data_IF_716486449941
#
_entry.id   IF_716486449941
#
_cell.length_a   1.000
_cell.length_b   1.000
_cell.length_c   1.000
_cell.angle_alpha   90.00
_cell.angle_beta   90.00
_cell.angle_gamma   90.00
#
_symmetry.space_group_name_H-M   'P 1'
#
loop_
_entity.id
_entity.type
_entity.pdbx_description
1 polymer ?
#
# COMPACT_ATOMS: atom_id res chain seq x y z
N UNK A 1 -37.63 -9.76 -1.04
CA UNK A 1 -37.15 -9.34 0.52
C UNK A 1 -35.44 -9.89 0.44
N UNK A 2 -34.76 -10.97 -0.11
CA UNK A 2 -33.39 -11.71 0.23
C UNK A 2 -32.44 -10.31 -0.72
N UNK A 3 -32.96 -9.88 -1.62
CA UNK A 3 -32.02 -8.94 -2.18
C UNK A 3 -32.09 -7.40 -1.19
N UNK A 4 -32.98 -7.12 -0.60
CA UNK A 4 -33.16 -5.73 -0.09
C UNK A 4 -32.35 -5.65 1.08
N UNK A 5 -32.14 -7.41 1.96
CA UNK A 5 -31.77 -7.67 2.75
C UNK A 5 -30.00 -7.51 2.90
N UNK A 6 -29.49 -7.97 1.81
CA UNK A 6 -28.12 -8.08 1.20
C UNK A 6 -27.98 -6.62 0.92
N UNK A 7 -28.72 -6.01 0.09
CA UNK A 7 -28.72 -4.47 -0.24
C UNK A 7 -28.10 -3.69 1.41
N UNK A 8 -29.09 -3.92 1.99
CA UNK A 8 -28.81 -2.96 3.64
C UNK A 8 -27.84 -3.61 4.23
N UNK A 9 -27.20 -5.46 3.88
CA UNK A 9 -26.28 -5.22 4.64
C UNK A 9 -24.34 -5.28 4.14
N UNK A 10 -24.86 -4.19 2.48
CA UNK A 10 -23.49 -4.10 2.14
C UNK A 10 -23.74 -2.65 2.19
N UNK A 11 -24.82 -1.61 2.24
CA UNK A 11 -24.43 -0.48 2.83
C UNK A 11 -23.97 -0.27 4.58
N UNK A 12 -24.95 -1.19 5.46
CA UNK A 12 -24.13 -1.08 6.75
C UNK A 12 -22.93 -1.54 7.19
N UNK A 13 -22.22 -2.44 6.16
CA UNK A 13 -20.57 -2.47 5.90
C UNK A 13 -19.89 -1.48 5.24
N UNK A 14 -20.72 -0.23 4.64
CA UNK A 14 -20.14 0.83 3.98
C UNK A 14 -19.91 1.70 5.65
N UNK A 15 -20.16 1.52 6.21
CA UNK A 15 -20.26 3.23 7.41
C UNK A 15 -19.29 1.95 8.28
N UNK A 16 -17.89 1.34 7.91
CA UNK A 16 -17.14 1.44 8.23
C UNK A 16 -16.54 2.87 8.86
N UNK A 17 -16.25 3.36 10.18
CA UNK A 17 -15.78 4.19 10.86
C UNK A 17 -14.96 5.00 9.73
N UNK A 18 -14.73 6.19 8.88
CA UNK A 18 -13.95 7.25 8.40
C UNK A 18 -13.00 7.76 9.65
N UNK A 19 -12.71 7.39 10.51
CA UNK A 19 -12.13 7.66 11.65
C UNK A 19 -11.58 8.98 10.56
N UNK A 20 -11.58 10.08 10.26
CA UNK A 20 -10.68 11.41 9.80
C UNK A 20 -9.87 11.29 10.39
N UNK A 21 -8.63 10.99 9.78
CA UNK A 21 -6.72 10.93 9.97
C UNK A 21 -7.02 12.13 10.62
N UNK A 22 -6.81 12.56 11.87
CA UNK A 22 -6.67 13.87 12.57
C UNK A 22 -5.43 13.81 13.20
N UNK A 23 -5.18 14.81 14.15
CA UNK A 23 -4.36 15.40 14.73
C UNK A 23 -3.79 14.33 15.74
N UNK A 24 -4.70 13.63 16.14
CA UNK A 24 -4.55 12.06 17.39
C UNK A 24 -3.22 11.45 16.41
N UNK A 25 -3.38 11.31 15.47
CA UNK A 25 -2.47 10.28 14.87
C UNK A 25 -0.36 11.38 14.58
N UNK A 26 -0.38 12.02 15.19
CA UNK A 26 0.72 12.76 15.23
C UNK A 26 0.89 12.56 17.29
N UNK A 27 2.39 11.90 16.98
CA UNK A 27 2.91 11.13 18.15
C UNK A 27 3.98 12.16 18.52
N UNK A 28 4.71 12.42 19.86
CA UNK A 28 5.65 12.37 20.09
C UNK A 28 6.36 11.02 20.16
N UNK A 29 7.64 11.25 19.61
CA UNK A 29 8.34 10.06 19.18
C UNK A 29 9.48 9.69 19.80
N UNK A 30 10.61 10.58 20.04
CA UNK A 30 11.57 10.50 20.67
C UNK A 30 12.25 11.99 21.27
N UNK A 31 12.87 11.76 22.24
CA UNK A 31 12.98 13.18 22.94
C UNK A 31 14.14 12.74 23.48
N UNK A 32 15.89 13.79 23.49
CA UNK A 32 16.67 14.38 23.50
C UNK A 32 17.11 15.43 24.28
N UNK A 33 17.36 15.50 25.59
CA UNK A 33 17.33 16.55 26.56
C UNK A 33 19.03 16.64 26.59
N UNK A 34 19.74 16.20 26.72
CA UNK A 34 21.71 16.68 26.91
C UNK A 34 21.90 16.19 25.57
N UNK A 35 22.34 17.39 24.47
CA UNK A 35 22.61 16.62 23.47
C UNK A 35 24.27 17.22 22.74
N UNK A 36 25.06 16.23 22.49
CA UNK A 36 26.28 17.23 22.28
C UNK A 36 27.44 16.27 21.24
N UNK A 37 26.90 15.37 20.66
CA UNK A 37 27.77 14.35 19.57
C UNK A 37 26.33 14.13 18.61
N UNK A 38 25.13 14.35 18.57
CA UNK A 38 23.79 13.88 18.25
C UNK A 38 23.44 15.31 17.34
N UNK A 39 22.08 15.40 16.86
CA UNK A 39 21.87 16.76 15.75
C UNK A 39 22.28 17.80 16.21
N UNK A 40 22.24 18.25 14.65
CA UNK A 40 22.77 19.81 14.98
C UNK A 40 21.41 20.61 14.13
N UNK A 41 21.65 21.68 15.14
CA UNK A 41 20.50 23.31 13.99
C UNK A 41 21.08 23.21 12.93
N UNK A 42 20.18 24.03 12.37
CA UNK A 42 20.29 25.11 11.28
C UNK A 42 22.26 25.87 11.10
N UNK A 43 22.20 26.35 12.49
CA UNK A 43 23.15 27.08 12.78
C UNK A 43 24.30 26.21 13.23
N UNK A 44 24.20 25.15 13.50
CA UNK A 44 25.39 24.26 14.07
C UNK A 44 25.44 23.93 15.26
N UNK A 45 24.14 24.37 16.10
CA UNK A 45 23.95 24.03 17.30
C UNK A 45 23.77 22.66 18.16
N UNK A 46 24.07 22.13 19.15
CA UNK A 46 23.73 20.86 19.58
C UNK A 46 22.75 21.42 20.89
N UNK A 47 21.78 21.34 20.52
CA UNK A 47 20.47 21.32 21.72
C UNK A 47 19.33 20.36 21.63
N UNK A 48 18.97 20.43 23.00
CA UNK A 48 17.85 19.58 23.53
C UNK A 48 16.66 19.50 22.07
N UNK A 49 16.36 18.22 21.67
CA UNK A 49 14.97 18.52 20.56
C UNK A 49 14.07 17.47 21.04
N UNK A 50 12.47 17.72 20.16
CA UNK A 50 11.42 16.92 20.62
C UNK A 50 11.45 16.14 19.15
N UNK A 51 11.47 15.27 18.71
CA UNK A 51 10.62 14.23 17.73
C UNK A 51 9.15 14.07 17.54
N UNK A 52 8.25 14.17 16.53
CA UNK A 52 7.30 14.39 16.21
C UNK A 52 7.23 13.28 15.05
N UNK A 53 6.36 12.27 15.39
CA UNK A 53 5.80 11.44 13.94
C UNK A 53 4.24 11.17 13.58
N UNK A 54 4.31 11.06 12.37
CA UNK A 54 3.21 11.04 11.69
C UNK A 54 2.93 9.68 11.47
N UNK A 55 2.08 9.01 12.36
CA UNK A 55 1.65 7.87 12.35
C UNK A 55 0.45 7.34 11.77
N UNK A 56 0.36 7.92 10.50
CA UNK A 56 -1.07 7.84 9.61
C UNK A 56 -0.75 7.76 8.39
N UNK A 57 -1.13 7.10 7.51
CA UNK A 57 -0.95 6.84 5.99
C UNK A 57 -1.28 7.89 5.17
N UNK A 58 -1.84 9.55 5.86
CA UNK A 58 -1.58 10.64 5.23
C UNK A 58 -0.90 11.87 5.61
N UNK A 59 -0.67 12.93 4.61
CA UNK A 59 -0.06 14.02 5.11
C UNK A 59 -1.17 14.58 6.08
N UNK A 60 -0.19 15.15 7.23
CA UNK A 60 -0.92 16.23 7.90
C UNK A 60 0.07 17.48 8.28
N UNK A 61 -0.83 18.39 8.85
CA UNK A 61 0.10 19.34 8.92
C UNK A 61 0.47 19.41 10.07
N UNK A 62 1.19 20.27 10.91
CA UNK A 62 1.42 20.52 12.15
C UNK A 62 1.38 21.49 12.85
N UNK A 63 1.45 22.72 12.11
CA UNK A 63 1.12 24.06 12.01
C UNK A 63 0.39 24.52 13.03
N UNK A 64 0.48 25.80 13.84
CA UNK A 64 -0.73 26.25 14.98
C UNK A 64 -0.99 25.19 15.94
N UNK A 65 -0.01 23.40 15.71
CA UNK A 65 -0.54 22.79 17.20
C UNK A 65 0.68 23.59 18.10
N UNK A 66 0.73 22.77 19.52
CA UNK A 66 1.44 23.90 20.47
C UNK A 66 1.69 22.65 21.23
N UNK A 67 3.36 23.11 21.26
CA UNK A 67 4.34 22.23 22.35
C UNK A 67 4.66 23.00 23.67
N UNK A 68 4.77 22.36 24.73
CA UNK A 68 4.95 23.25 25.98
C UNK A 68 5.35 21.97 26.82
N UNK A 69 6.26 22.26 27.57
CA UNK A 69 6.77 21.78 28.73
C UNK A 69 6.10 21.85 30.01
N UNK A 70 6.05 22.87 29.96
CA UNK A 70 4.89 23.53 31.63
C UNK A 70 3.87 22.71 32.11
N UNK A 71 3.55 22.17 33.34
CA UNK A 71 2.17 21.14 33.53
C UNK A 71 1.30 22.34 34.02
N UNK A 72 1.52 23.06 33.78
CA UNK A 72 0.43 24.16 34.40
C UNK A 72 -0.16 24.61 33.74
N UNK A 73 -0.11 24.02 32.39
CA UNK A 73 -1.48 24.06 31.02
C UNK A 73 -2.65 23.06 31.91
N UNK A 74 -2.12 21.93 32.75
CA UNK A 74 -3.15 21.14 32.75
C UNK A 74 -4.24 21.19 33.63
N UNK A 75 -4.15 22.83 34.23
CA UNK A 75 -5.10 23.23 35.21
C UNK A 75 -6.12 23.51 34.43
N UNK A 76 -7.26 22.70 34.48
CA UNK A 76 -8.45 22.94 33.53
C UNK A 76 -9.44 24.37 34.25
N UNK A 77 -9.26 25.46 35.06
CA UNK A 77 -9.57 26.56 35.15
C UNK A 77 -8.97 27.73 34.52
N UNK A 78 -8.02 27.30 33.72
CA UNK A 78 -7.16 28.34 32.95
C UNK A 78 -8.07 28.27 31.52
N UNK A 79 -8.70 29.68 31.37
CA UNK A 79 -8.62 29.90 29.86
C UNK A 79 -7.94 29.42 28.80
N UNK A 80 -8.31 29.71 27.38
CA UNK A 80 -7.89 29.45 26.20
C UNK A 80 -6.52 30.09 26.57
N UNK A 81 -6.68 31.55 26.47
CA UNK A 81 -5.92 32.06 26.17
C UNK A 81 -4.39 32.21 27.05
N UNK A 82 -5.09 32.31 28.38
CA UNK A 82 -3.72 31.98 29.54
C UNK A 82 -3.27 30.83 29.18
N UNK A 83 -3.50 29.11 28.76
CA UNK A 83 -3.23 28.28 28.43
C UNK A 83 -2.33 28.33 27.43
N UNK A 84 -2.56 28.77 26.31
CA UNK A 84 -1.60 29.32 24.58
C UNK A 84 -0.81 30.18 25.54
N UNK A 85 -0.94 31.26 26.11
CA UNK A 85 0.37 32.21 26.75
C UNK A 85 1.99 31.22 26.95
N UNK A 86 1.12 29.68 27.63
CA UNK A 86 1.93 28.93 28.11
C UNK A 86 2.46 27.87 27.42
N UNK A 87 2.26 27.78 25.88
CA UNK A 87 2.65 26.57 25.14
C UNK A 87 3.60 27.84 24.12
N UNK A 88 4.30 26.89 23.22
CA UNK A 88 5.02 27.62 22.04
C UNK A 88 4.34 26.83 20.75
N UNK A 89 3.81 27.75 20.22
CA UNK A 89 3.03 27.37 19.11
C UNK A 89 3.53 27.21 17.70
N UNK A 90 3.87 26.15 17.06
CA UNK A 90 4.43 25.60 15.80
C UNK A 90 3.90 26.84 14.82
N UNK A 91 4.76 27.48 14.07
CA UNK A 91 4.62 28.44 13.34
C UNK A 91 4.20 27.90 11.81
N UNK A 92 3.26 28.68 11.23
CA UNK A 92 2.76 28.95 9.77
C UNK A 92 3.99 29.28 8.58
N UNK A 93 3.97 28.71 7.56
CA UNK A 93 4.56 29.63 6.35
C UNK A 93 5.74 28.33 6.36
N UNK A 94 6.27 27.38 7.10
CA UNK A 94 7.66 26.37 6.55
C UNK A 94 7.19 25.04 5.50
N UNK A 95 7.47 24.71 4.75
CA UNK A 95 6.53 23.11 4.32
C UNK A 95 6.86 21.97 5.35
N UNK A 96 8.26 22.40 5.78
CA UNK A 96 8.61 21.49 6.88
C UNK A 96 7.43 20.83 7.99
N UNK A 97 6.19 21.78 7.95
CA UNK A 97 5.46 21.59 9.15
C UNK A 97 4.49 20.62 8.29
N UNK A 98 4.40 20.20 7.22
CA UNK A 98 3.45 19.47 6.30
C UNK A 98 3.95 18.04 6.57
N UNK A 99 4.00 16.86 6.95
CA UNK A 99 4.44 15.73 7.18
C UNK A 99 3.79 14.72 6.16
N UNK A 100 4.12 14.62 5.56
CA UNK A 100 3.43 13.15 4.76
C UNK A 100 3.15 12.39 5.52
N UNK A 101 2.76 10.81 5.06
CA UNK A 101 2.78 9.75 5.85
C UNK A 101 3.82 9.08 6.33
N UNK A 102 3.72 8.84 7.65
CA UNK A 102 5.21 7.97 8.24
C UNK A 102 5.94 8.76 8.52
N UNK A 103 6.38 10.11 8.40
CA UNK A 103 7.05 11.25 8.26
C UNK A 103 7.75 11.70 9.42
N UNK A 104 8.68 12.26 10.24
CA UNK A 104 9.53 12.78 10.93
C UNK A 104 9.70 13.93 11.36
N UNK A 105 9.51 15.07 12.23
CA UNK A 105 9.74 16.09 12.37
C UNK A 105 10.42 16.68 13.80
N UNK A 106 11.43 16.94 13.32
CA UNK A 106 12.42 17.71 15.19
C UNK A 106 12.28 18.72 15.31
N UNK A 107 11.77 19.38 16.56
CA UNK A 107 11.79 20.50 16.93
C UNK A 107 12.88 20.69 17.75
N UNK A 108 13.48 21.69 18.21
CA UNK A 108 14.61 22.04 18.87
C UNK A 108 13.94 22.65 20.65
N UNK A 109 14.34 22.73 21.47
CA UNK A 109 14.18 22.84 22.66
C UNK A 109 14.89 24.06 23.29
N UNK A 110 15.10 25.01 22.17
CA UNK A 110 16.43 26.06 22.75
C UNK A 110 15.62 27.27 23.43
N UNK A 111 14.57 27.22 23.38
CA UNK A 111 13.39 28.44 23.86
C UNK A 111 13.90 30.24 23.17
N UNK A 112 14.03 29.63 21.74
CA UNK A 112 14.48 30.72 21.15
C UNK A 112 13.63 30.57 19.70
N UNK A 113 12.01 30.59 19.89
CA UNK A 113 11.81 30.77 18.05
C UNK A 113 11.87 31.52 16.88
N UNK A 114 12.78 33.17 17.24
CA UNK A 114 13.52 33.41 16.28
C UNK A 114 14.67 32.90 15.73
N UNK A 115 14.67 31.95 15.87
CA UNK A 115 15.83 31.03 15.01
C UNK A 115 15.14 30.34 13.61
N UNK A 116 14.06 30.38 13.95
CA UNK A 116 12.88 29.98 12.84
C UNK A 116 12.29 28.57 13.22
N UNK A 117 11.10 28.09 12.45
CA UNK A 117 10.06 27.22 12.81
C UNK A 117 10.24 25.92 13.20
N UNK A 118 11.43 25.28 13.30
CA UNK A 118 11.62 24.30 14.02
C UNK A 118 12.53 24.43 15.50
N UNK A 119 12.67 25.53 16.11
CA UNK A 119 13.16 26.25 16.98
C UNK A 119 12.18 26.65 18.15
N UNK A 120 11.99 26.18 19.01
CA UNK A 120 10.59 26.12 20.30
C UNK A 120 10.57 26.62 21.31
N UNK A 121 9.90 27.79 21.95
CA UNK A 121 10.00 28.35 23.23
C UNK A 121 10.38 27.60 24.95
N UNK A 122 9.63 26.29 24.26
CA UNK A 122 10.47 25.12 25.31
C UNK A 122 11.76 24.88 25.72
N UNK A 123 11.67 24.66 26.65
CA UNK A 123 13.63 24.30 26.89
C UNK A 123 13.39 22.90 27.78
N UNK A 124 14.57 22.40 27.30
CA UNK A 124 15.02 21.21 28.59
C UNK A 124 15.96 21.58 29.49
N UNK A 125 16.59 21.09 30.24
CA UNK A 125 17.21 21.05 31.23
C UNK A 125 18.10 19.84 31.44
N UNK A 126 19.50 19.73 30.65
CA UNK A 126 20.06 18.31 30.66
C UNK A 126 20.03 17.90 32.16
N UNK A 127 19.91 16.42 31.97
CA UNK A 127 20.06 15.64 33.05
C UNK A 127 19.12 15.70 34.46
N UNK A 128 18.08 16.50 33.81
CA UNK A 128 16.85 16.71 34.57
C UNK A 128 15.50 16.08 34.12
N UNK A 129 14.77 15.36 34.48
CA UNK A 129 13.33 14.76 34.20
C UNK A 129 12.42 16.05 33.72
N UNK A 130 11.56 16.02 32.45
CA UNK A 130 11.43 17.23 31.98
C UNK A 130 9.38 15.87 31.91
N UNK A 131 8.32 16.73 31.42
CA UNK A 131 7.48 16.55 30.79
C UNK A 131 7.09 17.41 29.62
N UNK A 132 6.56 16.60 28.21
CA UNK A 132 6.46 17.18 27.20
C UNK A 132 5.25 16.90 26.83
N UNK A 133 4.28 17.81 26.38
CA UNK A 133 3.03 17.53 25.85
C UNK A 133 3.21 18.68 24.16
N UNK A 134 2.04 17.95 23.51
CA UNK A 134 1.04 17.89 22.03
C UNK A 134 -0.34 18.35 22.53
N UNK A 135 -0.62 19.72 21.89
CA UNK A 135 -1.89 20.09 22.13
C UNK A 135 -2.39 20.47 20.71
N UNK A 136 -3.02 20.50 20.42
CA UNK A 136 -3.98 20.68 19.17
C UNK A 136 -4.13 21.65 18.98
N UNK A 137 -4.28 22.78 17.53
CA UNK A 137 -3.86 24.66 17.30
C UNK A 137 -5.56 24.98 17.92
N UNK A 138 -6.65 24.59 18.80
CA UNK A 138 -7.53 24.58 19.20
C UNK A 138 -6.93 25.18 21.23
N UNK A 139 -5.93 24.54 21.20
CA UNK A 139 -5.31 25.17 22.67
C UNK A 139 -5.95 24.24 24.08
N UNK A 140 -6.75 23.39 23.48
CA UNK A 140 -7.50 22.66 24.84
C UNK A 140 -7.08 21.14 24.75
N UNK A 141 -7.11 20.93 23.43
CA UNK A 141 -7.18 19.17 23.28
C UNK A 141 -5.52 18.51 23.24
N UNK A 142 -5.36 18.07 24.68
CA UNK A 142 -4.13 17.26 24.16
C UNK A 142 -4.58 16.15 23.22
N UNK A 143 -2.99 16.05 22.62
CA UNK A 143 -2.76 15.09 21.65
C UNK A 143 -2.21 14.06 21.96
N UNK A 144 -1.03 14.31 22.25
CA UNK A 144 0.04 13.38 23.16
C UNK A 144 0.55 13.66 24.56
N UNK A 145 1.19 13.40 25.34
CA UNK A 145 2.11 13.73 26.32
C UNK A 145 3.17 12.88 26.41
N UNK A 146 4.45 13.01 27.10
CA UNK A 146 5.56 11.75 27.57
C UNK A 146 6.20 12.88 29.26
N UNK A 147 6.13 11.78 29.88
CA UNK A 147 7.12 11.83 30.74
C UNK A 147 9.08 11.48 30.68
N UNK A 148 9.60 12.33 30.34
CA UNK A 148 10.80 12.03 30.00
C UNK A 148 11.51 11.52 31.54
N UNK A 149 12.54 10.42 31.48
CA UNK A 149 13.31 10.72 33.46
C UNK A 149 14.27 11.19 32.68
N UNK A 150 15.08 11.06 33.67
CA UNK A 150 16.38 11.98 33.53
C UNK A 150 17.25 11.13 32.70
N UNK A 151 18.25 11.88 32.04
CA UNK A 151 18.40 11.18 30.84
C UNK A 151 20.11 11.27 30.71
N UNK A 152 21.17 10.64 30.77
CA UNK A 152 22.35 10.85 29.99
C UNK A 152 23.00 11.53 29.13
N UNK A 153 24.16 12.03 28.59
CA UNK A 153 24.82 13.02 27.66
C UNK A 153 24.26 11.81 26.56
N UNK A 154 23.51 12.23 25.53
CA UNK A 154 23.19 11.63 23.98
C UNK A 154 22.43 10.81 23.88
N UNK A 155 21.99 10.49 25.35
CA UNK A 155 21.14 9.19 25.07
C UNK A 155 19.47 9.76 24.97
N UNK A 156 18.66 9.27 24.42
CA UNK A 156 16.74 9.58 23.75
C UNK A 156 15.79 8.67 24.66
N UNK A 157 14.90 9.35 24.68
CA UNK A 157 13.83 8.98 25.71
C UNK A 157 12.93 8.33 24.17
N UNK A 158 12.89 7.14 23.65
CA UNK A 158 12.07 6.71 22.37
C UNK A 158 11.06 5.84 22.88
N UNK A 159 9.80 6.21 21.75
CA UNK A 159 8.95 5.08 21.43
C UNK A 159 9.48 3.92 20.81
N UNK A 160 9.07 2.21 21.53
CA UNK A 160 10.01 0.95 20.73
C UNK A 160 9.62 0.62 19.44
N UNK A 161 8.56 1.30 19.14
CA UNK A 161 8.15 1.74 17.44
C UNK A 161 7.46 2.62 17.54
N UNK A 162 7.35 3.83 15.82
CA UNK A 162 6.45 4.96 15.97
C UNK A 162 4.88 4.55 16.53
N UNK A 163 4.76 5.37 17.05
CA UNK A 163 3.42 5.62 18.16
C UNK A 163 3.21 4.54 18.70
N UNK A 164 3.66 3.24 19.31
CA UNK A 164 3.93 2.41 20.37
C UNK A 164 3.51 3.51 21.49
N UNK A 165 3.00 2.55 22.46
CA UNK A 165 2.70 3.51 24.05
C UNK A 165 3.99 2.87 24.44
N UNK A 166 4.58 1.44 24.43
CA UNK A 166 6.05 1.90 25.07
C UNK A 166 6.96 2.42 24.92
N UNK A 167 7.61 3.11 26.10
CA UNK A 167 8.81 4.16 25.59
C UNK A 167 9.70 3.06 26.11
N UNK A 168 11.18 3.67 25.90
CA UNK A 168 12.42 2.95 26.13
C UNK A 168 13.56 4.06 26.31
N UNK A 169 14.46 3.84 26.94
CA UNK A 169 15.81 5.12 26.49
C UNK A 169 16.97 4.15 25.83
N UNK A 170 16.95 4.87 24.65
CA UNK A 170 18.27 4.65 24.10
C UNK A 170 19.61 4.82 24.66
N UNK A 171 20.53 3.98 23.88
CA UNK A 171 22.08 4.98 23.92
C UNK A 171 22.16 5.75 22.85
N UNK A 172 23.54 6.64 22.90
CA UNK A 172 23.94 7.56 21.87
C UNK A 172 23.95 6.50 20.44
N UNK A 173 24.36 5.50 20.12
CA UNK A 173 24.41 4.91 19.05
C UNK A 173 23.07 4.29 18.25
N UNK A 174 22.25 4.42 19.09
CA UNK A 174 20.66 3.94 18.55
C UNK A 174 19.55 4.85 18.86
N UNK A 175 20.31 6.46 18.50
CA UNK A 175 19.13 7.34 18.85
C UNK A 175 18.96 7.26 17.02
N UNK A 176 17.59 8.30 17.10
CA UNK A 176 16.67 8.01 15.56
C UNK A 176 16.42 9.45 15.11
N UNK A 177 17.30 10.41 15.17
CA UNK A 177 16.45 11.55 15.19
C UNK A 177 16.22 11.49 13.26
N UNK A 178 15.02 11.76 12.69
CA UNK A 178 13.92 12.18 11.38
C UNK A 178 14.11 10.88 11.16
N UNK A 179 13.90 9.40 11.89
CA UNK A 179 13.71 8.15 10.80
C UNK A 179 12.77 7.16 11.96
N UNK A 180 12.05 5.85 11.41
CA UNK A 180 11.86 5.52 12.08
C UNK A 180 12.20 4.77 13.47
N UNK A 181 11.94 4.95 14.54
CA UNK A 181 12.19 4.37 15.81
C UNK A 181 12.86 3.10 15.76
N UNK A 182 12.29 2.08 15.20
CA UNK A 182 12.65 0.67 15.35
C UNK A 182 13.54 0.68 14.28
N UNK A 183 14.33 0.52 13.67
CA UNK A 183 15.54 0.22 12.56
C UNK A 183 15.41 -1.41 12.74
N UNK A 184 14.27 -2.14 12.57
CA UNK A 184 14.67 -3.69 11.65
C UNK A 184 15.73 -3.35 10.73
N UNK A 185 17.06 -3.73 11.65
CA UNK A 185 17.99 -4.51 10.38
C UNK A 185 16.92 -5.31 9.66
N UNK A 186 16.41 -4.90 8.46
CA UNK A 186 15.89 -5.20 7.54
C UNK A 186 16.32 -6.25 7.08
N UNK A 187 16.52 -7.69 7.80
CA UNK A 187 17.17 -8.91 6.93
C UNK A 187 16.29 -8.80 5.49
N UNK A 188 17.21 -8.90 4.45
CA UNK A 188 16.87 -8.99 3.26
C UNK A 188 15.40 -9.89 3.06
N UNK A 189 14.47 -9.74 2.48
CA UNK A 189 13.36 -10.76 2.39
C UNK A 189 13.84 -12.12 1.66
N UNK A 190 15.08 -12.08 1.31
CA UNK A 190 15.46 -13.28 1.00
C UNK A 190 16.43 -13.91 2.05
N UNK A 191 17.25 -13.23 3.22
CA UNK A 191 17.82 -13.67 4.53
C UNK A 191 16.53 -14.52 5.29
N UNK A 192 15.36 -13.49 5.32
CA UNK A 192 14.27 -14.08 6.26
C UNK A 192 13.98 -15.04 5.61
N UNK A 193 13.23 -15.96 4.27
CA UNK A 193 13.53 -16.53 3.71
C UNK A 193 14.39 -17.71 3.70
N UNK A 194 15.50 -17.45 3.84
CA UNK A 194 16.67 -18.44 3.86
C UNK A 194 17.13 -19.38 5.23
N UNK A 195 16.55 -18.40 5.87
CA UNK A 195 16.11 -18.51 7.78
C UNK A 195 14.69 -19.54 7.70
N UNK A 196 13.96 -19.32 7.13
CA UNK A 196 12.81 -19.56 7.53
C UNK A 196 12.53 -20.74 6.87
N UNK A 197 12.67 -21.50 5.52
CA UNK A 197 12.59 -22.19 4.82
C UNK A 197 14.39 -22.73 3.82
N UNK A 198 15.08 -23.04 4.51
CA UNK A 198 16.75 -22.81 3.89
C UNK A 198 16.17 -23.95 2.58
N UNK A 199 15.59 -24.58 2.42
CA UNK A 199 15.90 -26.08 1.45
C UNK A 199 14.67 -25.32 1.03
N UNK A 200 13.48 -24.01 0.78
CA UNK A 200 12.68 -23.73 0.01
C UNK A 200 11.55 -24.96 -0.19
N UNK A 201 11.18 -25.90 1.06
CA UNK A 201 10.17 -27.10 0.53
C UNK A 201 9.06 -26.40 1.15
N UNK A 202 9.08 -25.10 2.19
CA UNK A 202 7.75 -24.23 2.53
C UNK A 202 6.83 -23.81 1.48
N UNK A 203 7.73 -22.76 0.70
CA UNK A 203 7.99 -22.17 -0.88
C UNK A 203 7.27 -23.27 -2.29
N UNK A 204 7.67 -24.17 -1.88
CA UNK A 204 7.56 -25.31 -3.26
C UNK A 204 6.05 -25.79 -2.94
N UNK A 205 5.85 -26.17 -1.81
CA UNK A 205 4.33 -27.05 -1.11
C UNK A 205 3.58 -26.00 -1.07
N UNK A 206 3.91 -24.66 -0.81
CA UNK A 206 2.91 -24.00 -0.99
C UNK A 206 2.43 -23.46 -2.45
N UNK A 207 3.21 -22.88 -3.04
CA UNK A 207 2.91 -23.13 -4.55
C UNK A 207 2.43 -23.91 -5.21
N UNK A 208 2.66 -25.32 -5.53
CA UNK A 208 2.06 -26.65 -5.73
C UNK A 208 0.79 -26.60 -4.97
N UNK A 209 0.35 -26.22 -3.57
CA UNK A 209 -0.91 -26.63 -3.02
C UNK A 209 -1.60 -25.47 -3.74
N UNK A 210 -1.62 -23.79 -4.10
CA UNK A 210 -2.39 -23.14 -4.82
C UNK A 210 -2.54 -23.51 -5.62
N UNK A 211 -1.81 -24.53 -6.64
CA UNK A 211 -2.01 -24.51 -7.82
C UNK A 211 -3.23 -26.04 -8.41
N UNK A 212 -2.92 -26.54 -6.88
CA UNK A 212 -3.96 -27.74 -6.98
C UNK A 212 -5.27 -27.32 -6.29
N UNK A 213 -5.44 -25.99 -5.03
CA UNK A 213 -6.32 -25.63 -4.54
C UNK A 213 -7.25 -24.73 -5.85
N UNK A 214 -6.53 -23.80 -7.00
CA UNK A 214 -7.25 -23.25 -8.01
C UNK A 214 -7.49 -24.34 -8.97
N UNK A 215 -7.64 -25.55 -9.36
CA UNK A 215 -7.86 -26.85 -10.01
C UNK A 215 -8.72 -27.30 -9.04
N UNK A 216 -9.04 -27.44 -8.16
CA UNK A 216 -9.83 -27.80 -7.35
C UNK A 216 -11.50 -27.05 -7.31
N UNK A 217 -11.23 -25.65 -7.23
CA UNK A 217 -12.15 -24.63 -7.42
C UNK A 217 -12.61 -24.77 -8.98
N UNK A 218 -12.07 -24.32 -10.14
CA UNK A 218 -12.30 -24.84 -11.25
C UNK A 218 -13.26 -26.17 -11.72
N UNK A 219 -12.16 -27.14 -11.31
CA UNK A 219 -13.73 -28.41 -10.93
C UNK A 219 -14.79 -28.46 -10.42
N UNK A 220 -14.78 -27.24 -9.11
CA UNK A 220 -16.13 -27.49 -8.35
C UNK A 220 -17.02 -26.80 -9.10
N UNK A 221 -16.47 -25.38 -9.37
CA UNK A 221 -17.31 -24.43 -10.33
C UNK A 221 -17.79 -24.96 -11.48
N UNK A 222 -17.05 -26.01 -12.58
CA UNK A 222 -17.12 -26.12 -13.85
C UNK A 222 -18.37 -27.69 -13.25
N UNK A 223 -18.43 -28.76 -11.99
CA UNK A 223 -19.17 -29.08 -11.63
C UNK A 223 -20.54 -28.90 -11.39
N UNK A 224 -20.58 -27.44 -10.64
CA UNK A 224 -21.91 -26.58 -10.11
C UNK A 224 -22.19 -26.29 -11.71
N UNK A 225 -21.78 -25.52 -12.23
CA UNK A 225 -22.34 -25.30 -14.00
C UNK A 225 -22.71 -26.15 -14.39
N UNK A 226 -22.24 -27.76 -14.58
CA UNK A 226 -22.61 -28.93 -15.31
C UNK A 226 -24.36 -28.99 -14.19
N UNK A 227 -24.61 -29.25 -13.12
CA UNK A 227 -25.87 -29.25 -12.41
C UNK A 227 -26.74 -28.22 -12.96
N UNK A 228 -26.67 -26.91 -13.33
CA UNK A 228 -27.21 -25.76 -13.35
C UNK A 228 -27.89 -26.30 -15.10
N UNK A 229 -26.82 -26.58 -15.66
CA UNK A 229 -26.88 -26.72 -17.37
C UNK A 229 -27.69 -27.93 -16.98
N UNK A 230 -27.43 -28.89 -16.88
CA UNK A 230 -28.66 -30.14 -16.66
C UNK A 230 -30.07 -30.33 -16.25
N UNK A 231 -29.82 -29.09 -14.95
CA UNK A 231 -31.76 -28.63 -14.51
C UNK A 231 -32.29 -28.28 -15.49
N UNK A 232 -31.66 -27.08 -16.04
CA UNK A 232 -32.31 -26.48 -17.46
C UNK A 232 -32.88 -27.46 -18.58
N UNK A 233 -31.95 -27.96 -19.19
CA UNK A 233 -32.20 -29.16 -20.33
C UNK A 233 -33.58 -30.73 -19.67
N UNK A 234 -33.69 -30.46 -18.45
CA UNK A 234 -34.83 -31.47 -17.96
C UNK A 234 -35.89 -30.42 -18.05
N UNK A 235 -35.67 -29.41 -17.89
CA UNK A 235 -37.17 -28.47 -17.45
C UNK A 235 -37.58 -28.47 -19.54
N UNK A 236 -36.71 -28.15 -20.24
CA UNK A 236 -36.65 -28.19 -21.51
C UNK A 236 -37.07 -29.44 -21.99
N UNK A 237 -36.91 -30.53 -21.79
CA UNK A 237 -37.29 -31.66 -22.41
C UNK A 237 -38.75 -32.23 -21.67
N UNK A 238 -39.79 -31.65 -20.66
CA UNK A 238 -40.11 -32.10 -20.37
C UNK A 238 -41.80 -31.38 -20.64
N UNK A 239 -40.89 -30.43 -21.39
CA UNK A 239 -42.70 -29.23 -22.48
C UNK A 239 -42.43 -29.55 -23.92
N UNK A 240 -41.67 -30.70 -24.11
CA UNK A 240 -41.47 -31.16 -25.72
C UNK A 240 -42.54 -32.01 -25.88
N UNK A 241 -43.49 -32.11 -26.26
CA UNK A 241 -44.43 -32.89 -26.78
C UNK A 241 -43.67 -33.62 -28.15
N UNK A 242 -43.63 -35.11 -27.64
CA UNK A 242 -43.53 -36.14 -28.68
C UNK A 242 -44.00 -35.73 -30.53
N UNK A 243 -42.81 -35.69 -31.09
CA UNK A 243 -43.24 -35.69 -32.57
C UNK A 243 -43.83 -37.23 -33.11
N UNK A 244 -44.92 -37.26 -33.87
CA UNK A 244 -45.36 -38.65 -33.95
C UNK A 244 -44.43 -39.18 -35.09
N UNK A 245 -44.47 -40.82 -34.55
CA UNK A 245 -43.79 -41.72 -35.85
C UNK A 245 -44.34 -41.44 -37.34
N UNK A 246 -44.41 -41.00 -37.99
CA UNK A 246 -44.70 -41.36 -39.37
C UNK A 246 -43.81 -41.73 -40.04
N UNK A 247 -44.44 -43.29 -39.86
CA UNK A 247 -43.44 -44.47 -40.67
C UNK A 247 -43.52 -43.81 -42.21
N UNK A 248 -42.62 -43.71 -43.13
CA UNK A 248 -42.85 -43.65 -44.43
C UNK A 248 -41.73 -44.84 -45.40
N UNK A 249 -42.40 -45.85 -45.69
CA UNK A 249 -41.35 -46.79 -46.67
C UNK A 249 -41.33 -46.16 -47.93
N UNK A 250 -39.96 -46.41 -48.82
CA UNK A 250 -39.43 -46.66 -49.93
C UNK A 250 -40.12 -45.58 -50.84
N UNK A 251 -38.79 -45.39 -51.70
CA UNK A 251 -38.68 -44.43 -52.92
C UNK A 251 -37.47 -44.34 -53.13
N UNK A 252 -36.65 -45.08 -53.64
CA UNK A 252 -35.24 -45.24 -54.83
C UNK A 252 -35.91 -44.10 -55.94
N UNK A 253 -34.69 -43.31 -55.99
CA UNK A 253 -34.00 -42.83 -57.40
C UNK A 253 -33.34 -42.11 -56.84
N UNK A 254 -32.26 -42.17 -58.00
CA UNK A 254 -31.09 -41.24 -58.20
C UNK A 254 -31.53 -40.12 -59.20
N UNK A 255 -31.18 -39.06 -58.40
CA UNK A 255 -30.33 -37.73 -58.96
C UNK A 255 -28.88 -37.51 -58.60
N UNK A 256 -27.78 -37.66 -59.14
CA UNK A 256 -26.25 -36.79 -59.34
C UNK A 256 -26.65 -35.26 -59.55
N UNK A 257 -26.51 -34.51 -58.77
CA UNK A 257 -25.47 -33.53 -58.70
C UNK A 257 -25.02 -32.72 -57.21
N UNK A 258 -23.56 -32.95 -57.17
CA UNK A 258 -23.27 -31.83 -56.14
C UNK A 258 -22.45 -32.80 -55.31
N UNK A 259 -20.89 -32.60 -55.10
CA UNK A 259 -19.75 -33.24 -54.18
C UNK A 259 -20.29 -32.81 -53.06
N UNK A 260 -21.31 -33.34 -51.99
CA UNK A 260 -20.86 -32.88 -50.39
C UNK A 260 -20.15 -34.11 -49.60
N UNK A 261 -18.73 -33.07 -49.86
CA UNK A 261 -17.73 -34.02 -48.66
C UNK A 261 -17.92 -33.97 -47.80
N UNK A 262 -18.40 -35.15 -47.23
CA UNK A 262 -18.97 -35.27 -45.51
C UNK A 262 -17.37 -35.17 -44.50
N UNK A 263 -16.87 -34.25 -44.04
CA UNK A 263 -15.62 -34.38 -43.57
C UNK A 263 -16.25 -34.76 -41.85
N UNK A 264 -15.88 -36.02 -41.42
CA UNK A 264 -15.87 -36.37 -39.88
C UNK A 264 -14.69 -36.12 -39.52
N UNK A 265 -14.48 -35.18 -38.60
CA UNK A 265 -13.65 -34.67 -37.79
C UNK A 265 -14.22 -35.41 -36.87
N UNK A 266 -12.54 -36.12 -36.29
CA UNK A 266 -12.69 -36.99 -34.76
C UNK A 266 -13.17 -36.99 -33.91
N UNK A 267 -13.99 -35.70 -33.35
CA UNK A 267 -14.31 -35.30 -32.31
C UNK A 267 -15.98 -34.77 -32.60
N UNK A 268 -16.77 -35.74 -33.41
CA UNK A 268 -17.89 -35.61 -33.61
C UNK A 268 -18.69 -34.28 -33.66
N UNK A 269 -18.52 -33.73 -34.29
CA UNK A 269 -19.00 -32.31 -34.99
C UNK A 269 -19.10 -32.93 -35.96
N UNK A 270 -20.56 -32.78 -36.39
CA UNK A 270 -21.02 -32.94 -37.61
C UNK A 270 -21.54 -31.57 -38.23
N UNK A 271 -20.98 -30.98 -39.15
CA UNK A 271 -21.35 -30.00 -39.98
C UNK A 271 -21.99 -30.22 -41.18
N UNK A 272 -22.93 -30.19 -41.70
CA UNK A 272 -24.23 -30.42 -43.13
C UNK A 272 -24.00 -29.31 -43.40
N UNK A 273 -23.53 -28.73 -44.71
CA UNK A 273 -23.99 -27.96 -45.74
C UNK A 273 -23.07 -27.00 -45.74
N UNK A 274 -21.76 -26.79 -45.24
CA UNK A 274 -20.79 -26.28 -45.88
C UNK A 274 -19.94 -26.58 -46.99
N UNK A 275 -19.85 -25.80 -47.75
CA UNK A 275 -19.04 -26.14 -48.86
C UNK A 275 -17.32 -26.53 -48.97
N UNK A 276 -16.73 -26.84 -49.46
CA UNK A 276 -15.20 -27.57 -49.14
C UNK A 276 -14.47 -26.28 -49.45
N UNK A 277 -15.13 -25.27 -50.49
CA UNK A 277 -14.13 -24.05 -50.96
C UNK A 277 -14.42 -22.97 -49.64
N UNK A 278 -14.95 -23.29 -48.86
CA UNK A 278 -15.78 -22.30 -47.96
C UNK A 278 -14.94 -22.51 -46.47
N UNK A 279 -14.45 -23.86 -46.59
CA UNK A 279 -13.40 -24.23 -45.36
C UNK A 279 -11.91 -24.27 -45.91
N UNK A 280 -11.56 -24.37 -46.82
CA UNK A 280 -9.99 -24.15 -47.87
C UNK A 280 -10.02 -22.63 -47.33
N UNK A 281 -11.02 -21.42 -47.83
CA UNK A 281 -10.65 -20.36 -47.52
C UNK A 281 -10.92 -19.86 -46.21
N UNK A 282 -11.33 -19.82 -44.98
CA UNK A 282 -11.25 -19.86 -43.88
C UNK A 282 -10.37 -20.70 -43.46
N UNK A 283 -10.05 -21.46 -43.70
CA UNK A 283 -8.50 -22.11 -42.85
C UNK A 283 -7.43 -21.42 -43.80
N UNK A 284 -7.43 -20.77 -45.03
CA UNK A 284 -6.56 -19.99 -45.60
C UNK A 284 -6.36 -18.39 -44.78
N UNK A 285 -7.32 -17.87 -44.62
CA UNK A 285 -7.62 -16.82 -43.84
C UNK A 285 -7.23 -16.33 -42.77
N UNK A 286 -7.10 -17.97 -41.67
CA UNK A 286 -6.83 -18.06 -40.43
C UNK A 286 -5.10 -18.01 -40.64
N UNK A 287 -4.77 -18.87 -41.25
CA UNK A 287 -3.17 -19.07 -41.69
C UNK A 287 -2.57 -17.61 -42.14
N UNK A 288 -3.12 -17.09 -42.84
CA UNK A 288 -2.71 -16.00 -43.21
C UNK A 288 -2.84 -14.67 -42.29
N UNK A 289 -3.88 -14.96 -40.97
CA UNK A 289 -3.79 -14.06 -40.11
C UNK A 289 -2.44 -14.39 -39.03
N UNK A 290 -2.73 -15.53 -38.93
CA UNK A 290 -1.32 -15.99 -37.80
C UNK A 290 -0.34 -15.39 -38.64
N UNK A 291 0.23 -15.92 -39.61
CA UNK A 291 1.30 -15.23 -40.55
C UNK A 291 1.61 -14.23 -40.52
N UNK A 292 0.45 -12.98 -40.60
CA UNK A 292 0.49 -11.54 -40.58
C UNK A 292 1.25 -11.08 -38.92
N UNK A 293 0.09 -12.24 -37.79
CA UNK A 293 0.56 -12.06 -36.57
C UNK A 293 2.06 -12.26 -36.09
N UNK A 294 2.32 -13.14 -36.30
CA UNK A 294 3.46 -13.62 -36.10
C UNK A 294 5.16 -12.69 -36.91
N UNK A 295 4.95 -11.76 -37.41
CA UNK A 295 5.89 -10.45 -37.84
C UNK A 295 5.88 -9.64 -37.13
N UNK A 296 6.42 -9.81 -35.95
CA UNK A 296 7.19 -9.40 -35.34
C UNK A 296 9.18 -10.16 -35.41
N UNK A 297 9.76 -9.24 -36.77
CA UNK A 297 11.11 -10.24 -37.20
C UNK A 297 12.39 -9.22 -36.20
N UNK A 298 12.46 -10.02 -34.98
CA UNK A 298 13.20 -9.15 -34.29
C UNK A 298 14.44 -8.98 -35.17
N UNK A 299 14.89 -7.85 -35.70
CA UNK A 299 16.41 -7.89 -35.92
C UNK A 299 17.03 -7.91 -34.91
N UNK A 300 18.03 -8.86 -34.81
CA UNK A 300 18.95 -9.29 -33.90
C UNK A 300 20.14 -7.48 -33.60
N UNK A 301 19.16 -6.91 -34.06
CA UNK A 301 19.83 -5.29 -33.65
C UNK A 301 19.20 -4.32 -32.74
N UNK A 302 19.61 -4.70 -31.42
CA UNK A 302 18.63 -4.00 -30.15
C UNK A 302 19.82 -2.36 -30.48
N UNK A 303 18.82 -1.13 -31.33
CA UNK A 303 18.85 0.17 -31.17
C UNK A 303 18.47 0.80 -29.82
N UNK A 304 19.23 0.59 -28.80
CA UNK A 304 18.96 1.70 -27.81
C UNK A 304 19.31 3.35 -28.27
N UNK A 305 18.24 4.00 -27.99
CA UNK A 305 18.11 5.27 -28.44
C UNK A 305 18.47 5.97 -27.16
N UNK A 306 19.54 6.62 -26.91
CA UNK A 306 19.65 7.34 -25.83
C UNK A 306 19.16 8.04 -25.81
N UNK A 307 18.25 8.49 -24.17
CA UNK A 307 16.95 8.97 -23.47
C UNK A 307 18.34 10.40 -23.22
N UNK A 308 17.77 11.50 -22.89
CA UNK A 308 18.65 12.36 -22.13
C UNK A 308 17.89 12.08 -21.10
N UNK A 309 18.39 11.57 -19.80
CA UNK A 309 17.43 12.38 -18.63
C UNK A 309 18.94 13.24 -17.54
N UNK A 310 17.85 13.43 -17.10
CA UNK A 310 18.73 14.30 -15.92
C UNK A 310 19.67 13.80 -15.18
N UNK A 311 20.02 12.74 -15.30
CA UNK A 311 21.33 11.63 -14.63
C UNK A 311 22.09 11.80 -15.58
N UNK A 312 22.30 12.02 -16.95
CA UNK A 312 23.69 11.87 -17.64
C UNK A 312 24.57 13.14 -17.42
N UNK A 313 24.25 14.38 -16.56
CA UNK A 313 25.19 15.35 -16.13
C UNK A 313 26.31 15.04 -15.38
N UNK A 314 27.21 14.21 -16.29
CA UNK A 314 28.72 14.57 -16.03
C UNK A 314 29.28 15.97 -15.80
N UNK A 315 29.98 16.56 -15.78
CA UNK A 315 30.12 17.93 -15.65
C UNK A 315 31.34 17.48 -16.53
N UNK A 316 31.93 17.76 -17.61
CA UNK A 316 32.75 17.54 -18.51
C UNK A 316 34.50 18.32 -17.94
N UNK A 317 34.95 17.21 -17.48
CA UNK A 317 36.56 17.76 -16.78
C UNK A 317 37.06 18.26 -18.34
N UNK A 318 37.16 19.67 -17.90
CA UNK A 318 38.14 20.71 -18.74
C UNK A 318 39.71 20.49 -18.54
N UNK A 319 40.04 19.60 -19.73
CA UNK A 319 41.31 19.13 -19.46
C UNK A 319 42.12 20.42 -20.07
N UNK A 320 42.50 20.85 -19.37
CA UNK A 320 43.57 22.52 -20.04
C UNK A 320 44.66 21.85 -20.23
N UNK A 321 45.39 22.69 -20.88
CA UNK A 321 46.30 22.12 -21.98
C UNK A 321 47.82 22.42 -20.95
#
# INVERSE_FOLDING_TARGET
>A
MKKTVFLLFVLLSGTVSLFGQGARNIKINEVLTDNKANLQDEYGNKGAWVELANTAFSTYDVRGMYITTDRRVLNKNLTVAERTAMMSCIPSGDSRTSMSAREHIVFFLNGNKAQGTLHIEAKAESGKPIWIALYDGNGIDLIDSVSVPALATDQSYARVKDGAAKWEVKNPESVTPGIENYMQISETKIAKIKREDPYGVGITVLSMGIVFFCLALLYVFFRVLGLFMSHKQALKKAGRIQPIKAAVKTGEKIAETGHKTKIILKDGLQTGGIDKEIYIAVIAMALKQYEDDVHDIESNIITIKPHHTNWNIYPEETIIP
#
